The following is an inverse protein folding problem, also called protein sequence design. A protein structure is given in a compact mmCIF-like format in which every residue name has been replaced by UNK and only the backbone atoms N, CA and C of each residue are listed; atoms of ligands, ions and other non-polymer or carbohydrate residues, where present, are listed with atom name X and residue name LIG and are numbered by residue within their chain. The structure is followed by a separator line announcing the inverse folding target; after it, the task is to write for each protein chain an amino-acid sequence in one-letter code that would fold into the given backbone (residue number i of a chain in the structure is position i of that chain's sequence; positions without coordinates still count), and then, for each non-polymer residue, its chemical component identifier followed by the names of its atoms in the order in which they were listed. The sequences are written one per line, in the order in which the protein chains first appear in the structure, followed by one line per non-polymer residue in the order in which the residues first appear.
data_IF_097025853692
#
_entry.id   IF_097025853692
#
_cell.length_a   1.000
_cell.length_b   1.000
_cell.length_c   1.000
_cell.angle_alpha   90.00
_cell.angle_beta   90.00
_cell.angle_gamma   90.00
#
_symmetry.space_group_name_H-M   'P 1'
#
loop_
_entity.id
_entity.type
_entity.pdbx_description
1 polymer ?
#
# COMPACT_ATOMS: atom_id res chain seq x y z
N UNK A 1 -19.88 11.22 4.74
CA UNK A 1 -19.25 11.92 3.75
C UNK A 1 -17.49 12.29 4.78
N UNK A 2 -17.57 12.33 6.22
CA UNK A 2 -16.32 12.75 6.35
C UNK A 2 -15.92 10.99 6.72
N UNK A 3 -16.65 10.22 6.44
CA UNK A 3 -16.43 8.77 6.51
C UNK A 3 -15.90 8.26 5.54
N UNK A 4 -16.46 8.86 3.79
CA UNK A 4 -15.88 8.76 2.77
C UNK A 4 -14.21 9.04 2.68
N UNK A 5 -14.16 10.45 3.02
CA UNK A 5 -12.54 10.93 3.17
C UNK A 5 -11.73 10.38 4.19
N UNK A 6 -12.23 10.00 5.17
CA UNK A 6 -11.63 9.28 6.23
C UNK A 6 -11.17 7.91 6.13
N UNK A 7 -12.09 7.00 5.08
CA UNK A 7 -11.33 6.10 4.84
C UNK A 7 -10.71 6.04 3.53
N UNK A 8 -10.55 7.19 2.87
CA UNK A 8 -9.50 7.38 1.48
C UNK A 8 -8.48 8.09 1.81
N UNK A 9 -8.14 8.35 3.26
CA UNK A 9 -6.89 8.81 3.87
C UNK A 9 -6.16 7.56 4.28
N UNK A 10 -7.35 6.80 5.36
CA UNK A 10 -6.44 5.25 5.54
C UNK A 10 -5.63 4.81 5.01
N UNK A 11 -6.39 4.94 3.35
CA UNK A 11 -6.12 3.67 1.86
C UNK A 11 -4.96 4.61 1.60
N UNK A 12 -4.33 5.67 1.87
CA UNK A 12 -3.58 6.18 1.35
C UNK A 12 -1.97 6.51 2.71
N UNK A 13 -2.81 6.40 3.87
CA UNK A 13 -1.71 6.09 4.79
C UNK A 13 -1.33 4.58 4.85
N UNK A 14 -2.17 3.50 4.64
CA UNK A 14 -1.41 1.97 4.12
C UNK A 14 -0.75 2.26 3.32
N UNK A 15 -0.89 2.42 1.76
CA UNK A 15 0.11 2.93 0.58
C UNK A 15 1.34 3.28 0.86
N UNK A 16 1.42 4.32 1.43
CA UNK A 16 2.28 5.13 2.03
C UNK A 16 3.38 4.23 3.13
N UNK A 17 3.19 3.56 3.70
CA UNK A 17 3.81 2.92 4.72
C UNK A 17 4.33 1.91 4.04
N UNK A 18 3.41 1.05 3.45
CA UNK A 18 4.04 0.05 2.96
C UNK A 18 4.93 0.54 1.44
N UNK A 19 4.81 1.39 0.84
CA UNK A 19 5.56 2.17 -0.06
C UNK A 19 7.17 2.08 0.16
N UNK A 20 7.13 2.91 1.54
CA UNK A 20 8.43 3.66 2.65
C UNK A 20 9.25 2.31 2.94
N UNK A 21 9.07 1.12 3.27
CA UNK A 21 9.49 0.24 3.70
C UNK A 21 9.86 -0.74 2.40
N UNK A 22 8.89 -0.85 1.22
CA UNK A 22 9.67 -1.30 0.00
C UNK A 22 10.16 -0.77 -0.50
N UNK A 23 11.08 0.66 -0.23
CA UNK A 23 11.94 1.47 -0.66
C UNK A 23 13.12 0.90 -0.13
N UNK A 24 12.87 0.55 0.94
CA UNK A 24 13.83 0.43 2.15
C UNK A 24 14.67 -0.61 1.68
N UNK A 25 13.94 -1.55 1.50
CA UNK A 25 14.20 -3.16 0.78
C UNK A 25 14.90 -2.99 -0.73
N UNK A 26 14.55 -1.84 -1.23
CA UNK A 26 15.40 -1.84 -2.55
C UNK A 26 14.43 -2.26 -3.70
N UNK A 27 13.10 -2.19 -3.29
CA UNK A 27 11.74 -2.34 -4.18
C UNK A 27 11.18 -0.90 -4.92
N UNK A 28 11.64 -0.19 -6.34
CA UNK A 28 10.61 0.97 -7.05
C UNK A 28 9.46 0.76 -7.15
N UNK A 29 8.56 1.56 -7.28
CA UNK A 29 7.60 1.82 -7.72
C UNK A 29 7.59 1.58 -9.41
N UNK A 30 8.61 1.89 -9.90
CA UNK A 30 8.27 1.18 -11.17
C UNK A 30 8.48 -0.08 -11.27
N UNK A 31 9.08 -1.15 -10.29
CA UNK A 31 9.17 -2.81 -10.20
C UNK A 31 7.91 -3.17 -9.42
N UNK A 32 7.23 -2.15 -8.80
CA UNK A 32 6.03 -2.99 -8.66
C UNK A 32 4.69 -2.78 -9.58
N UNK A 33 5.07 -1.46 -10.14
CA UNK A 33 4.06 -0.74 -11.41
C UNK A 33 3.95 -2.23 -12.55
N UNK A 34 5.27 -2.74 -13.01
CA UNK A 34 5.38 -3.68 -14.04
C UNK A 34 5.33 -4.98 -13.58
N UNK A 35 5.42 -5.72 -12.30
CA UNK A 35 4.93 -6.56 -11.44
C UNK A 35 3.50 -6.45 -11.41
N UNK A 36 2.61 -5.52 -10.98
CA UNK A 36 1.60 -5.19 -11.02
C UNK A 36 0.53 -5.12 -12.33
N UNK A 37 1.54 -5.14 -13.67
CA UNK A 37 1.10 -4.88 -15.18
C UNK A 37 -0.16 -3.23 -15.32
N UNK A 38 -0.20 -2.49 -14.41
CA UNK A 38 -0.56 -1.65 -14.04
C UNK A 38 -0.30 -0.23 -15.22
N UNK A 39 -1.07 0.57 -15.72
CA UNK A 39 -0.32 1.48 -16.77
C UNK A 39 -0.54 2.97 -16.07
N UNK A 40 -1.18 3.16 -14.34
CA UNK A 40 -0.85 4.30 -13.75
C UNK A 40 -0.05 3.94 -12.85
N UNK A 41 0.45 5.61 -12.06
CA UNK A 41 1.64 5.25 -11.18
C UNK A 41 0.81 5.28 -9.89
N UNK A 42 1.45 4.85 -8.56
CA UNK A 42 0.91 4.90 -7.30
C UNK A 42 0.59 5.97 -6.82
N UNK A 43 1.60 7.24 -7.18
CA UNK A 43 1.01 8.95 -7.25
C UNK A 43 0.30 9.27 -7.93
N UNK A 44 -0.17 9.11 -8.83
CA UNK A 44 -1.32 9.71 -9.46
C UNK A 44 -2.76 8.70 -9.17
N UNK A 45 -2.58 7.80 -8.48
CA UNK A 45 -4.10 7.11 -8.32
C UNK A 45 -4.14 7.81 -6.68
N UNK A 46 -3.15 8.39 -5.94
CA UNK A 46 -3.31 9.30 -4.60
C UNK A 46 -3.66 10.02 -5.23
N UNK A 47 -3.07 11.01 -5.63
CA UNK A 47 -3.54 12.73 -6.37
C UNK A 47 -5.04 12.51 -6.63
N UNK A 48 -5.30 11.53 -7.42
CA UNK A 48 -6.95 11.78 -7.54
C UNK A 48 -7.78 10.81 -6.97
N UNK A 49 -6.93 10.58 -5.53
CA UNK A 49 -8.21 9.83 -4.72
C UNK A 49 -8.87 8.35 -5.76
N UNK A 50 -8.37 7.89 -6.26
CA UNK A 50 -8.29 6.61 -6.74
C UNK A 50 -7.99 5.57 -6.37
N UNK A 51 -7.79 5.54 -5.36
CA UNK A 51 -7.41 4.15 -4.76
C UNK A 51 -8.07 3.28 -3.89
N UNK A 52 -7.80 2.35 -4.54
CA UNK A 52 -8.70 0.60 -4.08
C UNK A 52 -7.87 -0.26 -3.22
N UNK A 53 -8.99 -0.79 -2.19
CA UNK A 53 -8.08 -1.58 -1.35
C UNK A 53 -7.61 -2.84 -2.17
N UNK A 54 -8.66 -3.48 -3.47
CA UNK A 54 -8.16 -3.97 -4.54
C UNK A 54 -6.90 -4.30 -5.09
N UNK A 55 -6.50 -2.64 -5.36
CA UNK A 55 -5.14 -2.51 -6.18
C UNK A 55 -3.96 -2.45 -4.62
N UNK A 56 -4.32 -2.02 -3.29
CA UNK A 56 -3.26 -1.93 -2.48
C UNK A 56 -2.59 -3.68 -1.84
N UNK A 57 -4.43 -4.66 -2.28
CA UNK A 57 -3.33 -6.26 -1.76
C UNK A 57 -2.61 -6.64 -3.28
N UNK A 58 -3.09 -6.19 -4.66
CA UNK A 58 -2.30 -6.09 -5.82
C UNK A 58 -0.84 -5.86 -5.67
N UNK A 59 -0.70 -4.43 -4.72
CA UNK A 59 0.62 -3.77 -4.84
C UNK A 59 1.19 -4.54 -3.63
N UNK A 60 1.14 -5.33 -2.49
CA UNK A 60 1.35 -5.63 -1.33
C UNK A 60 1.76 -6.94 -1.69
N UNK A 61 1.51 -7.70 -2.66
CA UNK A 61 1.50 -9.14 -3.50
C UNK A 61 2.50 -8.80 -4.23
N UNK A 62 2.87 -7.73 -5.01
CA UNK A 62 3.53 -7.65 -5.77
C UNK A 62 5.21 -7.23 -5.46
N UNK A 63 5.03 -6.36 -4.30
CA UNK A 63 6.39 -5.88 -3.58
C UNK A 63 6.69 -7.44 -3.06
N UNK A 64 5.48 -8.11 -2.40
CA UNK A 64 6.53 -9.57 -1.35
C UNK A 64 6.99 -10.53 -2.38
N UNK A 65 6.69 -10.43 -3.88
CA UNK A 65 7.18 -11.34 -5.05
C UNK A 65 8.30 -11.03 -5.28
N UNK A 66 8.39 -9.38 -5.61
CA UNK A 66 10.23 -8.79 -6.08
C UNK A 66 11.21 -9.25 -5.09
N UNK A 67 10.53 -9.18 -3.90
CA UNK A 67 11.26 -9.07 -2.85
C UNK A 67 11.81 -10.69 -2.50
N UNK A 68 10.84 -11.54 -2.71
CA UNK A 68 11.10 -12.82 -2.51
C UNK A 68 12.48 -13.43 -4.14
N UNK A 69 12.13 -12.98 -5.16
CA UNK A 69 12.88 -12.70 -6.40
C UNK A 69 14.65 -12.35 -5.83
N UNK A 70 14.51 -11.06 -5.07
CA UNK A 70 16.00 -10.46 -4.86
C UNK A 70 16.56 -10.98 -3.85
N UNK A 71 15.89 -11.65 -2.71
CA UNK A 71 16.49 -12.90 -1.73
C UNK A 71 17.23 -13.81 -2.65
N UNK A 72 16.48 -14.36 -3.53
CA UNK A 72 17.10 -15.39 -4.45
C UNK A 72 17.96 -15.26 -5.19
N UNK A 73 18.15 -13.58 -5.91
CA UNK A 73 19.20 -13.85 -6.81
C UNK A 73 20.48 -13.45 -5.16
N UNK A 74 20.22 -12.79 -4.30
CA UNK A 74 21.37 -12.49 -3.30
C UNK A 74 21.73 -13.95 -2.50
N UNK A 75 20.99 -14.87 -2.07
CA UNK A 75 21.72 -16.24 -1.95
C UNK A 75 22.37 -17.01 -3.26
N UNK A 76 21.75 -16.77 -4.99
CA UNK A 76 22.52 -17.02 -5.88
C UNK A 76 24.20 -16.90 -5.68
N UNK A 77 23.95 -15.38 -5.43
CA UNK A 77 25.10 -14.68 -5.73
C UNK A 77 26.05 -14.59 -4.28
N UNK A 78 25.62 -15.13 -3.10
CA UNK A 78 26.32 -15.17 -1.87
C UNK A 78 26.55 -13.86 -1.04
N UNK A 79 25.36 -13.20 -1.55
CA UNK A 79 25.29 -11.90 -0.75
C UNK A 79 24.22 -11.62 0.29
N UNK A 80 24.37 -11.21 1.25
CA UNK A 80 23.59 -10.66 2.45
C UNK A 80 22.88 -9.40 2.35
N UNK A 81 22.12 -9.22 2.29
CA UNK A 81 21.06 -7.81 2.14
C UNK A 81 21.46 -7.64 4.14
N UNK A 82 22.18 -5.69 3.77
CA UNK A 82 22.54 -5.13 5.06
C UNK A 82 22.18 -3.85 5.15
N UNK A 83 20.88 -3.66 6.27
CA UNK A 83 20.60 -2.29 6.39
C UNK A 83 20.91 -2.13 8.10
N UNK A 84 20.78 -0.93 7.88
CA UNK A 84 20.90 -0.63 9.77
C UNK A 84 20.07 -1.00 10.74
N UNK A 85 19.37 -1.03 10.36
CA UNK A 85 17.99 -1.29 11.26
C UNK A 85 17.62 -2.92 11.36
N UNK A 86 18.35 -3.41 10.60
CA UNK A 86 18.27 -5.16 10.12
C UNK A 86 19.33 -5.56 11.57
N UNK A 87 19.20 -6.11 12.85
CA UNK A 87 20.27 -6.21 13.41
C UNK A 87 19.59 -7.70 13.53
N UNK A 88 18.48 -8.62 13.20
CA UNK A 88 18.59 -9.96 13.25
C UNK A 88 18.75 -10.51 11.82
N UNK A 89 19.42 -9.76 10.80
CA UNK A 89 20.13 -10.44 9.51
C UNK A 89 18.49 -10.75 8.73
N UNK A 90 17.58 -10.59 8.98
CA UNK A 90 16.42 -11.45 8.54
C UNK A 90 16.71 -10.79 6.68
N UNK A 91 16.44 -11.42 5.58
CA UNK A 91 16.21 -11.00 4.67
C UNK A 91 15.41 -9.95 4.06
N UNK A 92 14.76 -9.71 2.70
CA UNK A 92 14.42 -8.39 3.01
C UNK A 92 13.15 -8.46 2.77
N UNK A 93 11.81 -9.69 1.90
CA UNK A 93 11.33 -9.89 2.38
C UNK A 93 10.50 -10.43 3.27
N UNK A 94 11.38 -10.93 4.68
CA UNK A 94 10.77 -10.88 6.06
C UNK A 94 10.94 -9.74 6.86
N UNK A 95 12.17 -9.00 6.45
CA UNK A 95 12.39 -7.86 7.21
C UNK A 95 10.77 -6.85 6.74
N UNK A 96 10.56 -6.95 5.46
CA UNK A 96 9.18 -5.74 5.11
C UNK A 96 7.75 -6.74 5.94
N UNK A 97 7.53 -7.94 6.07
CA UNK A 97 6.62 -8.93 6.44
C UNK A 97 6.50 -8.30 7.75
N UNK A 98 7.70 -7.94 8.74
CA UNK A 98 7.43 -8.04 10.26
C UNK A 98 6.92 -6.45 10.42
N UNK A 99 7.84 -5.44 9.54
CA UNK A 99 7.49 -4.04 9.32
C UNK A 99 6.34 -3.09 9.47
N UNK A 100 5.38 -4.06 7.79
CA UNK A 100 4.34 -4.04 8.23
C UNK A 100 3.08 -4.87 8.65
N UNK A 101 3.69 -6.04 9.61
CA UNK A 101 2.59 -6.84 10.18
C UNK A 101 3.24 -5.63 11.74
N UNK A 102 4.01 -5.15 12.39
CA UNK A 102 4.09 -4.06 12.99
C UNK A 102 3.43 -3.21 13.31
N UNK A 103 2.90 -2.66 12.14
CA UNK A 103 2.41 -1.23 11.77
C UNK A 103 1.31 -1.52 12.13
N UNK A 104 0.06 -2.71 11.34
CA UNK A 104 -0.62 -3.22 11.54
C UNK A 104 -0.44 -3.57 12.78
N UNK A 105 -0.20 -4.20 13.54
CA UNK A 105 -0.76 -4.43 15.01
C UNK A 105 -0.54 -3.25 15.69
N UNK A 106 0.46 -2.09 15.38
CA UNK A 106 0.05 -0.71 16.47
C UNK A 106 -1.23 -0.34 15.87
N UNK A 107 -2.09 -0.98 14.95
CA UNK A 107 -2.98 0.00 14.50
C UNK A 107 -4.42 -0.46 15.64
N UNK A 108 -4.55 -1.51 15.81
CA UNK A 108 -5.01 -2.26 16.55
C UNK A 108 -6.71 -2.85 15.93
N UNK A 109 -7.12 -4.13 16.48
CA UNK A 109 -8.55 -5.01 15.91
C UNK A 109 -9.43 -3.81 15.90
N UNK A 110 -9.26 -3.00 16.61
CA UNK A 110 -10.55 -1.99 16.42
C UNK A 110 -10.39 -1.09 15.00
N UNK A 111 -9.60 -0.49 15.13
CA UNK A 111 -9.16 0.23 13.90
C UNK A 111 -10.09 -0.66 12.38
N UNK A 112 -8.76 -1.73 12.69
CA UNK A 112 -8.87 -2.48 11.54
C UNK A 112 -10.64 -3.46 11.40
N UNK A 113 -11.42 -3.32 12.35
CA UNK A 113 -12.76 -3.43 12.14
C UNK A 113 -13.50 -2.90 11.47
N UNK A 114 -13.16 -1.95 12.13
CA UNK A 114 -13.83 -0.49 11.23
C UNK A 114 -13.32 -0.05 9.72
N UNK A 115 -11.98 0.01 9.65
CA UNK A 115 -11.99 -0.10 8.28
C UNK A 115 -12.34 -0.71 7.25
N UNK A 116 -12.96 -2.36 7.63
CA UNK A 116 -13.32 -3.70 7.21
C UNK A 116 -14.29 -3.51 6.75
N UNK A 117 -15.08 -2.85 7.70
CA UNK A 117 -16.56 -2.41 7.64
C UNK A 117 -16.84 -1.49 6.58
N UNK A 118 -15.84 -0.24 6.68
CA UNK A 118 -15.89 0.84 5.61
C UNK A 118 -15.66 0.35 4.32
N UNK A 119 -14.51 -0.67 4.25
CA UNK A 119 -14.14 -0.96 2.66
C UNK A 119 -15.94 -1.64 2.33
N UNK A 120 -16.13 -2.67 2.85
CA UNK A 120 -17.40 -3.74 2.19
C UNK A 120 -18.81 -2.80 2.01
N UNK A 121 -18.78 -1.71 3.23
CA UNK A 121 -19.82 -0.51 2.75
C UNK A 121 -19.28 0.03 1.26
N UNK A 122 -18.62 0.63 1.31
CA UNK A 122 -17.99 1.56 0.00
C UNK A 122 -17.80 0.66 -1.26
N UNK A 123 -17.32 -0.83 -1.22
CA UNK A 123 -17.63 -1.37 -2.20
C UNK A 123 -18.85 -1.66 -2.83
N UNK A 124 -19.57 -1.58 -2.32
CA UNK A 124 -21.23 -2.21 -2.41
C UNK A 124 -21.79 -0.93 -2.78
N UNK A 125 -21.45 0.24 -2.41
CA UNK A 125 -22.00 1.45 -2.60
C UNK A 125 -22.05 2.25 -3.51
N UNK A 126 -20.82 2.27 -4.03
CA UNK A 126 -19.97 3.16 -5.17
C UNK A 126 -19.04 2.30 -5.75
N UNK A 127 -19.19 2.21 -7.22
CA UNK A 127 -17.90 1.65 -8.12
C UNK A 127 -17.22 2.89 -7.94
N UNK A 128 -16.01 2.57 -7.86
CA UNK A 128 -14.76 3.09 -7.51
C UNK A 128 -14.72 4.73 -8.47
N UNK A 129 -15.35 4.81 -10.11
CA UNK A 129 -15.42 5.54 -10.81
C UNK A 129 -16.41 6.53 -10.02
N UNK A 130 -17.20 6.47 -9.54
CA UNK A 130 -18.11 7.41 -8.78
C UNK A 130 -17.80 7.79 -7.58
N UNK A 131 -17.17 6.79 -6.52
CA UNK A 131 -16.20 7.48 -5.61
C UNK A 131 -15.76 8.59 -5.98
N UNK A 132 -14.71 8.43 -6.58
CA UNK A 132 -14.03 9.02 -7.26
C UNK A 132 -14.63 10.58 -7.67
N UNK A 133 -15.52 10.92 -8.45
CA UNK A 133 -16.31 11.68 -8.96
C UNK A 133 -16.55 12.91 -8.07
N UNK A 134 -17.21 11.46 -6.83
CA UNK A 134 -18.10 12.06 -5.96
C UNK A 134 -17.16 13.30 -4.64
N UNK A 135 -16.15 12.58 -4.59
CA UNK A 135 -14.39 12.86 -3.97
C UNK A 135 -14.29 14.60 -4.89
N UNK A 136 -14.46 14.33 -6.29
CA UNK A 136 -13.65 15.18 -6.94
C UNK A 136 -15.11 17.08 -6.87
N UNK A 137 -15.93 16.57 -7.20
CA UNK A 137 -17.12 17.70 -6.60
C UNK A 137 -16.85 17.77 -5.25
N UNK A 138 -16.84 16.99 -3.96
CA UNK A 138 -16.73 17.87 -2.71
C UNK A 138 -15.94 18.45 -2.80
N UNK A 139 -14.36 18.30 -3.43
CA UNK A 139 -13.25 19.40 -3.02
C UNK A 139 -13.37 20.28 -4.13
N UNK A 140 -14.34 20.89 -4.92
CA UNK A 140 -14.37 22.16 -5.63
C UNK A 140 -15.18 22.89 -5.09
N UNK A 141 -16.50 22.12 -3.75
CA UNK A 141 -17.34 22.73 -3.52
C UNK A 141 -16.95 23.76 -2.01
N UNK A 142 -15.56 22.89 -1.70
CA UNK A 142 -14.66 23.28 -0.09
C UNK A 142 -14.13 24.22 -0.20
N UNK A 143 -13.98 24.14 -1.64
CA UNK A 143 -12.28 25.68 -2.05
C UNK A 143 -13.53 26.75 -2.56
N UNK A 144 -14.81 26.74 -2.50
CA UNK A 144 -15.55 27.98 -3.23
C UNK A 144 -16.24 28.97 -1.58
#
# INVERSE_FOLDING_TARGET
MKDLQKFMTELEDEVRFKLAIAKTCGVSPTMIRKETGGKSNIDKRIDNMTLIPEYIFAMDRAIKTILMEKDDDDAFEGKTWVHEENVHHKTRFQYYCDEVYIWERNKGSVYWSEHNRAWSYWRETLSYKKITKKLGKLLKDTNS
#
